data_IF_009383961950
#
_entry.id   IF_009383961950
#
_cell.length_a   1.000
_cell.length_b   1.000
_cell.length_c   1.000
_cell.angle_alpha   90.00
_cell.angle_beta   90.00
_cell.angle_gamma   90.00
#
_symmetry.space_group_name_H-M   'P 1'
#
loop_
_entity.id
_entity.type
_entity.pdbx_description
1 polymer ?
#
# COMPACT_ATOMS: atom_id res chain seq x y z
N UNK A 1 12.70 10.90 5.65
CA UNK A 1 13.54 10.97 4.23
C UNK A 1 13.40 9.77 3.60
N UNK A 2 13.84 8.46 4.14
CA UNK A 2 13.52 6.99 3.47
C UNK A 2 12.64 6.85 2.39
N UNK A 3 11.40 7.07 2.63
CA UNK A 3 9.86 7.22 1.75
C UNK A 3 9.92 8.28 0.43
N UNK A 4 10.10 9.55 0.78
CA UNK A 4 10.90 10.32 -0.80
C UNK A 4 12.00 9.58 -1.43
N UNK A 5 13.00 8.80 -0.83
CA UNK A 5 13.93 8.13 -1.65
C UNK A 5 13.21 7.46 -2.60
N UNK A 6 12.48 6.64 -1.86
CA UNK A 6 11.80 5.32 -2.46
C UNK A 6 10.91 6.12 -3.44
N UNK A 7 10.12 7.13 -3.23
CA UNK A 7 8.96 7.56 -4.35
C UNK A 7 10.24 7.93 -5.47
N UNK A 8 11.15 8.95 -5.25
CA UNK A 8 12.42 9.15 -6.81
C UNK A 8 12.61 8.05 -7.50
N UNK A 9 13.28 7.19 -6.64
CA UNK A 9 13.75 5.87 -7.42
C UNK A 9 12.56 4.82 -8.26
N UNK A 10 11.30 4.83 -7.44
CA UNK A 10 10.31 3.95 -8.33
C UNK A 10 9.59 4.83 -9.24
N UNK A 11 9.66 5.86 -9.23
CA UNK A 11 8.78 7.09 -9.99
C UNK A 11 6.99 7.11 -9.31
N UNK A 12 7.21 6.23 -8.56
CA UNK A 12 5.49 6.28 -7.91
C UNK A 12 5.12 7.36 -7.31
N UNK A 13 4.32 7.95 -6.93
CA UNK A 13 4.13 8.45 -5.61
C UNK A 13 3.49 7.81 -4.89
N UNK A 14 3.18 6.45 -4.57
CA UNK A 14 2.68 5.48 -3.79
C UNK A 14 3.98 4.20 -3.59
N UNK A 15 4.95 3.96 -3.63
CA UNK A 15 5.85 3.49 -3.89
C UNK A 15 5.71 1.57 -3.24
N UNK A 16 4.83 1.69 -2.17
CA UNK A 16 4.67 0.68 -1.31
C UNK A 16 2.47 0.93 -1.01
N UNK A 17 1.89 -0.13 -1.38
CA UNK A 17 0.33 -0.38 -0.92
C UNK A 17 -0.19 -1.50 -0.48
N UNK A 18 -1.00 -1.41 0.26
CA UNK A 18 -1.27 -2.73 1.01
C UNK A 18 -2.81 -2.90 0.60
N UNK A 19 -3.03 -4.40 0.09
CA UNK A 19 -4.13 -4.87 -0.49
C UNK A 19 -5.59 -5.13 1.02
N UNK A 20 -6.17 -4.44 0.50
CA UNK A 20 -7.41 -4.02 1.17
C UNK A 20 -8.52 -5.09 1.33
N UNK A 21 -8.73 -5.08 0.41
CA UNK A 21 -9.94 -6.51 -0.16
C UNK A 21 -9.97 -7.66 -0.83
N UNK A 22 -10.32 -8.76 -0.61
CA UNK A 22 -9.74 -10.07 -1.30
C UNK A 22 -10.42 -10.09 -2.94
N UNK A 23 -11.01 -9.20 -3.47
CA UNK A 23 -11.74 -9.42 -5.01
C UNK A 23 -10.57 -9.27 -6.00
N UNK A 24 -9.25 -9.59 -5.91
CA UNK A 24 -8.56 -9.94 -6.64
C UNK A 24 -7.87 -11.28 -6.32
N UNK A 25 -8.72 -11.88 -5.61
CA UNK A 25 -8.17 -13.69 -5.39
C UNK A 25 -8.11 -14.65 -6.96
N UNK A 26 -7.87 -15.36 -6.82
CA UNK A 26 -6.38 -15.80 -6.45
C UNK A 26 -4.94 -15.22 -6.71
N UNK A 27 -5.06 -13.97 -7.34
CA UNK A 27 -3.84 -13.42 -7.50
C UNK A 27 -3.36 -12.53 -6.71
N UNK A 28 -4.06 -11.97 -5.77
CA UNK A 28 -3.73 -11.12 -4.25
C UNK A 28 -4.51 -11.28 -3.17
N UNK A 29 -4.50 -11.54 -2.03
CA UNK A 29 -5.06 -12.01 -1.07
C UNK A 29 -5.09 -10.66 -0.04
N UNK A 30 -6.11 -10.19 0.65
CA UNK A 30 -6.04 -9.50 1.54
C UNK A 30 -4.99 -9.51 2.59
N UNK A 31 -4.02 -8.16 2.68
CA UNK A 31 -3.22 -7.92 3.74
C UNK A 31 -1.89 -8.41 2.89
N UNK A 32 -2.10 -8.75 1.63
CA UNK A 32 -0.80 -8.22 0.68
C UNK A 32 0.19 -7.34 0.36
N UNK A 33 1.21 -6.94 0.54
CA UNK A 33 1.75 -5.56 0.02
C UNK A 33 2.70 -5.96 -1.27
N UNK A 34 1.86 -4.70 -1.76
CA UNK A 34 2.87 -4.54 -3.19
C UNK A 34 3.72 -3.78 -3.14
N UNK A 35 4.58 -3.40 -3.89
CA UNK A 35 5.49 -2.89 -4.24
C UNK A 35 5.21 -2.10 -5.93
N UNK A 36 5.29 -1.00 -5.82
CA UNK A 36 4.87 0.16 -7.10
C UNK A 36 5.82 0.87 -7.96
N UNK A 37 5.92 0.22 -9.42
CA UNK A 37 7.11 1.03 -9.93
C UNK A 37 6.28 2.13 -11.35
N UNK A 38 6.62 2.97 -11.80
CA UNK A 38 6.24 4.07 -12.29
C UNK A 38 7.19 4.80 -13.44
N UNK A 39 7.86 3.85 -14.47
CA UNK A 39 8.75 4.46 -15.06
C UNK A 39 8.29 4.78 -16.49
N UNK A 40 8.59 5.97 -16.58
CA UNK A 40 7.85 6.56 -17.86
C UNK A 40 8.57 6.00 -19.38
N UNK A 41 9.52 5.19 -19.37
CA UNK A 41 10.09 4.27 -20.34
C UNK A 41 9.69 2.87 -20.54
N UNK A 42 8.75 1.83 -19.50
CA UNK A 42 8.05 1.61 -19.23
C UNK A 42 6.71 1.51 -19.81
N UNK A 43 5.86 0.78 -21.01
CA UNK A 43 4.87 0.85 -21.36
C UNK A 43 4.06 -0.41 -20.56
N UNK A 44 2.96 0.13 -20.43
CA UNK A 44 1.97 -0.62 -19.39
C UNK A 44 1.40 -1.47 -20.65
N UNK A 45 1.54 -3.01 -20.21
CA UNK A 45 1.29 -3.82 -21.31
C UNK A 45 -0.11 -4.55 -20.89
N UNK A 46 -1.06 -5.22 -21.22
CA UNK A 46 -2.05 -6.29 -21.52
C UNK A 46 -1.54 -7.75 -20.31
N UNK A 47 -2.42 -7.70 -19.39
CA UNK A 47 -1.88 -8.40 -18.48
C UNK A 47 -0.84 -7.79 -17.16
N UNK A 48 -0.91 -6.52 -16.98
CA UNK A 48 -0.03 -5.84 -15.92
C UNK A 48 -1.17 -5.39 -14.72
N UNK A 49 -0.87 -5.80 -13.86
CA UNK A 49 -1.61 -5.33 -12.61
C UNK A 49 -1.28 -3.77 -12.05
N UNK A 50 -1.84 -2.83 -12.47
CA UNK A 50 -2.08 -1.53 -12.35
C UNK A 50 -2.82 -0.82 -11.14
N UNK A 51 -2.33 -0.20 -10.75
CA UNK A 51 -2.79 0.49 -9.55
C UNK A 51 -3.23 2.24 -9.54
N UNK A 52 -4.30 2.56 -10.10
CA UNK A 52 -4.86 3.95 -10.07
C UNK A 52 -5.58 5.02 -8.64
N UNK A 53 -5.09 5.47 -8.95
CA UNK A 53 -5.72 6.80 -7.70
C UNK A 53 -6.98 7.50 -8.51
N UNK A 54 -8.22 7.13 -7.59
CA UNK A 54 -9.77 7.44 -8.23
C UNK A 54 -10.00 8.78 -7.49
N UNK A 55 -9.76 10.09 -8.01
CA UNK A 55 -10.10 11.03 -7.45
C UNK A 55 -11.61 11.17 -7.70
N UNK A 56 -12.18 11.86 -6.44
CA UNK A 56 -13.46 12.66 -6.27
C UNK A 56 -15.28 12.39 -6.25
N UNK A 57 -14.71 10.66 -6.37
CA UNK A 57 -16.42 10.42 -5.84
C UNK A 57 -16.91 9.36 -5.43
N UNK A 58 -18.30 9.15 -4.35
CA UNK A 58 -18.63 8.50 -3.64
C UNK A 58 -19.54 7.38 -4.07
N UNK A 59 -19.82 7.74 -5.79
CA UNK A 59 -20.32 6.35 -6.07
C UNK A 59 -19.89 6.31 -7.83
N UNK A 60 -19.13 5.31 -8.17
CA UNK A 60 -18.56 5.44 -9.99
C UNK A 60 -19.18 4.56 -10.82
N UNK A 61 -20.28 4.65 -11.72
CA UNK A 61 -20.38 4.47 -12.62
C UNK A 61 -19.78 4.16 -13.73
N UNK A 62 -19.31 3.09 -14.37
CA UNK A 62 -17.85 2.24 -15.61
C UNK A 62 -17.34 3.62 -16.38
N UNK A 63 -16.40 4.10 -15.83
CA UNK A 63 -15.75 4.77 -17.04
C UNK A 63 -14.70 3.76 -17.48
N UNK A 64 -14.78 4.16 -18.73
CA UNK A 64 -13.77 3.37 -19.86
C UNK A 64 -12.12 4.03 -19.86
N UNK A 65 -12.19 4.81 -19.46
CA UNK A 65 -11.16 6.13 -19.66
C UNK A 65 -10.46 6.61 -18.57
N UNK A 66 -9.11 5.99 -18.30
CA UNK A 66 -8.25 6.08 -17.31
C UNK A 66 -7.45 7.28 -18.17
N UNK A 67 -7.10 8.50 -17.68
CA UNK A 67 -6.31 9.61 -18.28
C UNK A 67 -4.86 8.90 -17.30
N UNK A 68 -3.54 9.18 -18.16
CA UNK A 68 -2.16 8.33 -18.05
C UNK A 68 -1.71 9.19 -16.26
N UNK A 69 -2.60 10.04 -16.40
CA UNK A 69 -2.13 10.99 -14.99
C UNK A 69 -2.72 10.40 -13.71
N UNK A 70 -3.63 9.33 -13.71
CA UNK A 70 -4.52 8.74 -12.73
C UNK A 70 -3.41 7.43 -12.42
N UNK A 71 -2.73 7.09 -12.77
CA UNK A 71 -2.08 5.84 -12.62
C UNK A 71 -0.81 6.29 -11.83
N UNK A 72 -1.04 5.51 -10.72
CA UNK A 72 0.24 5.70 -9.43
C UNK A 72 1.25 5.11 -9.38
N UNK A 73 1.31 3.44 -10.31
CA UNK A 73 2.20 2.76 -10.74
C UNK A 73 1.86 1.17 -11.20
N UNK A 74 2.99 0.22 -11.67
CA UNK A 74 2.59 -0.94 -11.81
C UNK A 74 2.93 -1.85 -10.68
N UNK A 75 2.20 -2.67 -10.06
CA UNK A 75 3.10 -3.75 -9.14
C UNK A 75 3.91 -4.85 -10.01
N UNK A 76 5.00 -4.54 -9.24
CA UNK A 76 6.68 -5.36 -9.72
C UNK A 76 6.63 -6.36 -8.85
N UNK A 77 6.16 -6.82 -7.52
CA UNK A 77 6.14 -7.61 -7.00
C UNK A 77 5.34 -7.25 -5.62
N UNK A 78 5.27 -8.24 -5.26
CA UNK A 78 4.39 -8.16 -3.50
C UNK A 78 4.65 -9.51 -2.50
N UNK A 79 4.90 -9.10 -1.25
CA UNK A 79 4.65 -9.87 0.13
C UNK A 79 3.81 -10.09 0.44
N UNK A 80 3.37 -11.69 0.56
CA UNK A 80 2.21 -12.12 0.89
C UNK A 80 1.98 -11.68 2.79
N UNK A 81 0.73 -11.55 3.09
CA UNK A 81 0.36 -11.69 4.98
C UNK A 81 0.74 -10.11 5.17
N UNK A 82 1.61 -9.96 4.76
CA UNK A 82 2.65 -8.60 5.52
C UNK A 82 1.77 -7.55 6.43
N UNK A 83 1.22 -7.02 5.32
CA UNK A 83 0.35 -5.91 5.47
C UNK A 83 -0.98 -6.24 6.33
N UNK A 84 -1.26 -7.46 6.43
CA UNK A 84 -2.24 -7.44 7.64
C UNK A 84 -1.77 -6.64 9.05
N UNK A 85 -0.48 -6.65 9.70
CA UNK A 85 0.32 -6.02 10.55
C UNK A 85 -0.51 -4.70 10.38
N UNK A 86 -0.31 -4.00 9.38
CA UNK A 86 -0.66 -2.42 9.05
C UNK A 86 -2.06 -2.46 9.05
N UNK A 87 -3.27 -3.45 8.59
CA UNK A 87 -4.22 -3.55 8.44
C UNK A 87 -4.73 -3.25 9.80
N UNK A 88 -4.38 -4.46 10.76
CA UNK A 88 -4.59 -4.73 12.05
C UNK A 88 -4.39 -3.62 13.16
N UNK A 89 -3.42 -2.97 12.66
CA UNK A 89 -2.91 -1.18 13.61
C UNK A 89 -3.68 -0.15 13.17
N UNK A 90 -4.62 -0.60 12.36
CA UNK A 90 -5.30 0.50 11.51
C UNK A 90 -6.57 0.20 12.14
N UNK A 91 -7.21 -0.74 11.88
CA UNK A 91 -8.90 -1.14 12.30
C UNK A 91 -9.02 -1.28 13.62
N UNK A 92 -7.39 -1.76 14.48
CA UNK A 92 -7.94 -1.87 16.13
C UNK A 92 -6.88 0.06 16.52
N UNK A 93 -7.31 0.36 16.50
CA UNK A 93 -5.89 1.87 17.23
C UNK A 93 -5.63 1.16 18.61
N UNK A 94 -6.90 0.31 19.24
CA UNK A 94 -6.75 -0.08 20.94
C UNK A 94 -5.27 -0.91 21.53
N UNK A 95 -5.15 -1.72 20.19
CA UNK A 95 -3.69 -2.57 20.08
C UNK A 95 -2.66 -1.98 20.15
N UNK A 96 -2.50 -0.49 19.05
CA UNK A 96 -1.35 0.20 18.92
C UNK A 96 -1.38 1.03 20.62
N UNK A 97 -2.47 1.78 20.64
CA UNK A 97 -2.01 2.09 22.23
C UNK A 97 -1.32 0.77 23.40
N UNK A 98 -1.99 -0.14 23.32
CA UNK A 98 -1.42 -1.54 23.81
C UNK A 98 0.13 -1.71 23.47
N UNK A 99 0.37 -1.71 22.48
CA UNK A 99 1.93 -1.71 22.30
C UNK A 99 2.49 -0.90 22.61
N UNK A 100 2.62 0.38 22.95
CA UNK A 100 3.16 1.95 23.13
C UNK A 100 3.48 1.65 24.29
N UNK A 101 2.15 1.26 24.88
CA UNK A 101 2.43 0.95 26.77
C UNK A 101 2.67 -0.24 27.24
N UNK A 102 3.20 -0.75 26.78
CA UNK A 102 3.98 -2.15 27.27
C UNK A 102 5.40 -1.59 27.04
N UNK A 103 5.70 -1.30 25.85
CA UNK A 103 7.24 -0.52 25.71
C UNK A 103 7.52 0.55 26.17
N UNK A 104 6.37 1.08 26.55
CA UNK A 104 6.84 2.24 27.74
C UNK A 104 6.88 1.62 29.23
N UNK A 105 6.02 0.97 29.52
CA UNK A 105 6.58 0.13 30.92
C UNK A 105 8.04 -0.79 30.89
N UNK A 106 8.11 -1.40 29.69
CA UNK A 106 9.40 -1.82 29.29
C UNK A 106 10.76 -0.90 29.39
N UNK A 107 10.75 -0.13 28.80
CA UNK A 107 11.95 1.00 29.15
C UNK A 107 12.07 1.75 30.82
N UNK A 108 10.76 1.86 31.07
CA UNK A 108 10.67 1.97 32.74
C UNK A 108 11.27 1.11 33.47
N UNK A 109 11.04 -0.31 33.41
CA UNK A 109 11.81 -1.33 34.28
C UNK A 109 13.13 -1.35 34.09
N UNK A 110 13.28 -1.42 32.95
CA UNK A 110 15.23 -1.57 32.24
C UNK A 110 15.73 -0.58 32.46
N UNK A 111 15.62 0.86 33.17
CA UNK A 111 15.98 1.76 33.29
C UNK A 111 16.98 1.67 34.44
N UNK A 112 16.64 0.97 35.13
CA UNK A 112 17.83 0.54 35.98
C UNK A 112 18.67 -0.21 35.68
#
# INVERSE_FOLDING_TARGET
MIWKGLMVVTGSGSPIVVVLCGSMEPAFHRGDLLFLTNYRDDPIRVGDIVVFKVEGRDIPIVHLWFDKKDIVGRARGFVPYVGIVTILMNDYPKFKYLVLGCLGLFVLVHRE
#
